data_IF_889217116578
#
_entry.id   IF_889217116578
#
_cell.length_a   1.000
_cell.length_b   1.000
_cell.length_c   1.000
_cell.angle_alpha   90.00
_cell.angle_beta   90.00
_cell.angle_gamma   90.00
#
_symmetry.space_group_name_H-M   'P 1'
#
loop_
_entity.id
_entity.type
_entity.pdbx_description
1 polymer ?
#
# COMPACT_ATOMS: atom_id res chain seq x y z
N UNK A 1 83.91 -1.77 13.32
CA UNK A 1 82.45 -0.69 12.97
C UNK A 1 81.82 -1.07 12.45
N UNK A 2 80.51 -1.81 13.78
CA UNK A 2 79.26 -3.32 13.20
C UNK A 2 78.10 -2.06 12.95
N UNK A 3 77.48 -1.88 11.79
CA UNK A 3 76.27 -1.51 11.91
C UNK A 3 75.31 -2.27 11.87
N UNK A 4 74.01 -2.34 12.61
CA UNK A 4 72.95 -2.84 13.43
C UNK A 4 71.92 -2.30 12.08
N UNK A 5 71.35 -3.07 11.05
CA UNK A 5 70.31 -2.96 10.63
C UNK A 5 68.72 -3.53 11.22
N UNK A 6 67.75 -2.20 11.76
CA UNK A 6 67.18 -2.51 12.08
C UNK A 6 66.00 -2.76 11.09
N UNK A 7 65.78 -3.87 10.99
CA UNK A 7 64.21 -4.48 10.25
C UNK A 7 62.78 -3.69 10.96
N UNK A 8 62.31 -2.65 10.84
CA UNK A 8 60.73 -2.42 10.92
C UNK A 8 59.85 -3.37 10.37
N UNK A 9 58.97 -4.63 10.97
CA UNK A 9 57.82 -5.17 10.62
C UNK A 9 56.96 -4.32 10.72
N UNK A 10 55.97 -3.85 9.87
CA UNK A 10 54.83 -3.02 9.68
C UNK A 10 53.36 -4.11 9.47
N UNK A 11 52.78 -3.96 10.52
CA UNK A 11 52.08 -4.69 10.70
C UNK A 11 50.40 -4.29 10.32
N UNK A 12 50.05 -4.24 8.71
CA UNK A 12 48.68 -3.87 8.33
C UNK A 12 47.36 -4.73 9.16
N UNK A 13 46.92 -3.79 9.95
CA UNK A 13 45.72 -4.44 10.20
C UNK A 13 44.85 -3.94 9.25
N UNK A 14 44.18 -5.23 8.77
CA UNK A 14 43.14 -5.00 7.56
C UNK A 14 41.71 -4.82 8.51
N UNK A 15 41.06 -3.60 8.55
CA UNK A 15 39.77 -3.68 9.11
C UNK A 15 38.72 -4.61 7.88
N UNK A 16 38.57 -5.94 8.16
CA UNK A 16 37.21 -6.07 7.06
C UNK A 16 36.12 -5.64 8.06
N UNK A 17 35.21 -4.73 7.43
CA UNK A 17 34.06 -4.07 7.83
C UNK A 17 33.54 -5.57 7.51
N UNK A 18 32.70 -6.08 7.91
CA UNK A 18 32.01 -7.35 8.04
C UNK A 18 30.14 -6.34 7.98
N UNK A 19 29.86 -6.50 6.63
CA UNK A 19 28.49 -5.72 6.66
C UNK A 19 27.61 -6.58 6.78
N UNK A 20 27.34 -6.33 7.83
CA UNK A 20 25.89 -7.10 8.87
C UNK A 20 24.99 -7.35 7.10
N UNK A 21 25.08 -8.40 6.54
CA UNK A 21 23.77 -9.36 6.06
C UNK A 21 22.70 -9.41 7.14
N UNK A 22 21.59 -8.45 6.63
CA UNK A 22 20.42 -8.71 7.75
C UNK A 22 20.02 -10.40 7.56
N UNK A 23 19.87 -10.78 8.75
CA UNK A 23 20.10 -12.53 8.39
C UNK A 23 18.33 -12.69 8.04
N UNK A 24 18.05 -13.61 7.52
CA UNK A 24 16.86 -13.75 6.68
C UNK A 24 15.70 -14.17 7.99
N UNK A 25 14.08 -13.10 8.28
CA UNK A 25 13.78 -13.33 9.15
C UNK A 25 13.74 -12.49 10.21
N UNK A 26 14.52 -10.78 10.60
CA UNK A 26 14.87 -10.07 11.65
C UNK A 26 13.41 -9.30 12.02
N UNK A 27 12.83 -8.97 10.64
CA UNK A 27 11.87 -8.31 10.91
C UNK A 27 10.54 -8.94 11.96
N UNK A 28 10.24 -10.13 11.47
CA UNK A 28 9.21 -11.07 12.25
C UNK A 28 9.82 -11.19 14.09
N UNK A 29 11.25 -11.68 13.83
CA UNK A 29 11.37 -11.51 15.03
C UNK A 29 11.36 -10.49 16.19
N UNK A 30 11.25 -8.85 15.48
CA UNK A 30 11.52 -7.43 15.93
C UNK A 30 10.28 -7.07 16.43
N UNK A 31 9.36 -7.44 15.19
CA UNK A 31 7.72 -7.22 15.56
C UNK A 31 7.20 -7.97 16.81
N UNK A 32 7.25 -9.41 16.87
CA UNK A 32 7.10 -10.08 18.17
C UNK A 32 7.29 -9.44 19.39
N UNK A 33 8.96 -9.37 18.97
CA UNK A 33 9.50 -9.10 20.62
C UNK A 33 9.22 -7.39 21.01
N UNK A 34 8.65 -6.82 19.69
CA UNK A 34 7.79 -5.19 20.05
C UNK A 34 6.89 -5.59 20.74
N UNK A 35 5.88 -6.69 20.01
CA UNK A 35 4.33 -6.89 20.32
C UNK A 35 3.70 -5.84 19.55
N UNK A 36 4.10 -5.06 18.77
CA UNK A 36 3.30 -4.14 18.31
C UNK A 36 4.14 -4.33 16.39
N UNK A 37 3.42 -3.90 15.56
CA UNK A 37 3.26 -3.88 14.24
C UNK A 37 3.39 -2.28 13.29
N UNK A 38 4.79 -1.54 13.43
CA UNK A 38 4.52 -0.19 12.85
C UNK A 38 4.09 -0.28 11.60
N UNK A 39 2.90 -0.01 10.97
CA UNK A 39 2.80 0.18 9.60
C UNK A 39 2.63 1.75 9.74
N UNK A 40 3.44 1.75 7.97
CA UNK A 40 3.38 3.26 7.51
C UNK A 40 2.61 2.99 6.38
N UNK A 41 1.35 4.73 6.57
CA UNK A 41 0.38 4.89 6.00
C UNK A 41 0.10 6.01 5.01
N UNK A 42 -0.96 6.33 4.76
CA UNK A 42 -0.57 7.83 4.35
C UNK A 42 -1.45 9.18 5.59
N UNK A 43 -1.27 9.76 5.44
CA UNK A 43 -1.23 11.43 6.68
C UNK A 43 -2.59 11.67 6.29
N UNK A 44 -3.33 10.66 5.62
CA UNK A 44 -5.51 11.28 5.62
C UNK A 44 -5.84 11.43 4.10
N UNK A 45 -6.09 9.98 4.06
CA UNK A 45 -6.58 10.12 2.48
C UNK A 45 -8.09 9.02 2.96
N UNK A 46 -9.11 9.37 2.73
CA UNK A 46 -10.67 9.03 3.75
C UNK A 46 -11.12 7.51 2.77
N UNK A 47 -11.24 6.43 3.33
CA UNK A 47 -11.44 5.45 2.18
C UNK A 47 -10.17 4.33 2.57
N UNK A 48 -8.65 5.27 2.24
CA UNK A 48 -7.53 4.26 2.24
C UNK A 48 -6.73 4.46 3.79
N UNK A 49 -6.69 5.21 4.14
CA UNK A 49 -5.91 5.78 5.58
C UNK A 49 -6.41 7.33 5.94
N UNK A 50 -7.15 6.73 6.78
CA UNK A 50 -7.92 8.39 7.91
C UNK A 50 -8.02 7.89 9.13
N UNK A 51 -7.43 8.70 10.21
CA UNK A 51 -7.91 9.09 11.61
C UNK A 51 -9.36 9.69 11.63
N UNK A 52 -10.38 9.23 12.41
CA UNK A 52 -11.48 9.98 13.09
C UNK A 52 -11.06 11.08 13.72
N UNK A 53 -11.97 11.87 14.37
CA UNK A 53 -11.91 12.84 14.93
C UNK A 53 -11.48 12.22 16.59
N UNK A 54 -11.47 11.56 16.93
CA UNK A 54 -10.90 10.80 18.08
C UNK A 54 -9.31 9.86 17.95
N UNK A 55 -9.16 10.20 16.47
CA UNK A 55 -7.85 9.69 16.28
C UNK A 55 -7.82 7.88 15.82
N UNK A 56 -8.68 7.49 15.65
CA UNK A 56 -8.89 5.95 15.10
C UNK A 56 -8.94 5.70 13.88
N UNK A 57 -7.97 5.29 13.35
CA UNK A 57 -7.62 5.05 12.05
C UNK A 57 -8.65 3.66 11.50
N UNK A 58 -8.61 4.01 9.70
CA UNK A 58 -9.89 3.51 9.33
C UNK A 58 -9.45 3.28 7.54
N UNK A 59 -9.82 2.46 6.58
CA UNK A 59 -9.95 2.20 5.55
C UNK A 59 -8.85 0.87 4.81
N UNK A 60 -8.82 0.81 4.12
CA UNK A 60 -8.91 -0.05 2.93
C UNK A 60 -7.29 -0.82 3.12
N UNK A 61 -5.95 0.14 3.12
CA UNK A 61 -4.57 0.18 3.81
C UNK A 61 -4.67 0.00 5.10
N UNK A 62 -5.62 0.70 6.16
CA UNK A 62 -5.59 -0.14 7.34
C UNK A 62 -6.21 -1.32 7.88
N UNK A 63 -7.25 -1.69 7.10
CA UNK A 63 -7.13 -3.44 7.37
C UNK A 63 -6.41 -4.14 6.71
N UNK A 64 -5.74 -4.11 5.71
CA UNK A 64 -4.10 -4.83 5.54
C UNK A 64 -3.61 -4.73 6.56
N UNK A 65 -2.58 -3.78 7.24
CA UNK A 65 -1.76 -3.48 8.69
C UNK A 65 -2.83 -4.24 9.48
N UNK A 66 -3.96 -4.12 10.00
CA UNK A 66 -4.98 -4.98 10.78
C UNK A 66 -4.96 -6.63 10.66
N UNK A 67 -5.21 -6.73 9.08
CA UNK A 67 -4.86 -8.01 9.07
C UNK A 67 -3.40 -8.76 9.21
N UNK A 68 -2.34 -8.01 9.03
CA UNK A 68 -0.97 -8.52 9.32
C UNK A 68 -0.25 -8.76 10.43
N UNK A 69 -1.16 -7.56 11.87
CA UNK A 69 -0.77 -7.72 13.33
C UNK A 69 -1.75 -8.96 13.37
N UNK A 70 -3.12 -9.27 12.91
CA UNK A 70 -3.85 -10.53 13.49
C UNK A 70 -2.88 -11.64 13.24
N UNK A 71 -2.65 -11.95 11.93
CA UNK A 71 -1.49 -12.94 11.33
C UNK A 71 -0.36 -13.03 12.73
N UNK A 72 0.82 -11.82 13.05
CA UNK A 72 1.56 -11.99 13.05
C UNK A 72 1.36 -12.20 14.83
N UNK A 73 0.82 -11.63 15.23
CA UNK A 73 0.51 -11.14 17.21
C UNK A 73 -0.43 -11.47 17.63
N UNK A 74 -1.42 -11.91 17.10
CA UNK A 74 -2.79 -12.67 17.23
C UNK A 74 -3.69 -11.69 17.36
N UNK A 75 -3.72 -10.16 17.26
CA UNK A 75 -4.30 -9.01 17.88
C UNK A 75 -4.29 -8.32 17.31
N UNK A 76 -5.76 -7.36 16.11
CA UNK A 76 -5.81 -6.89 15.31
C UNK A 76 -5.28 -5.27 15.49
N UNK A 77 -5.32 -4.96 16.92
CA UNK A 77 -5.01 -3.84 17.81
C UNK A 77 -3.87 -3.55 17.85
N UNK A 78 -3.02 -4.40 17.58
CA UNK A 78 -1.40 -4.60 17.97
C UNK A 78 -0.87 -3.80 16.83
N UNK A 79 -0.71 -2.76 16.41
CA UNK A 79 -0.43 -1.53 15.46
C UNK A 79 -0.64 -0.24 15.64
N UNK A 80 0.78 -0.22 15.15
CA UNK A 80 1.65 1.33 15.27
C UNK A 80 0.99 2.08 13.94
N UNK A 81 0.36 2.87 13.91
CA UNK A 81 0.11 3.86 12.79
C UNK A 81 1.05 4.78 12.17
N UNK A 82 1.73 4.93 11.42
CA UNK A 82 2.76 6.08 10.99
C UNK A 82 3.10 6.73 9.75
N UNK A 83 2.12 8.08 9.87
CA UNK A 83 1.68 8.57 8.86
C UNK A 83 2.90 9.16 8.07
N UNK A 84 2.73 9.04 6.70
CA UNK A 84 4.21 9.55 6.14
C UNK A 84 2.94 10.12 4.40
N UNK A 85 4.21 11.14 3.82
CA UNK A 85 3.82 11.81 3.10
C UNK A 85 4.32 10.98 1.62
N UNK A 86 4.42 11.74 0.34
CA UNK A 86 5.06 10.83 -0.63
C UNK A 86 6.75 11.27 -0.70
N UNK A 87 6.83 12.00 -0.65
CA UNK A 87 8.17 11.81 -0.36
C UNK A 87 9.43 11.47 1.38
N UNK A 88 8.38 11.17 2.37
CA UNK A 88 9.25 10.31 3.90
C UNK A 88 8.92 9.07 3.53
N UNK A 89 7.82 8.41 2.88
CA UNK A 89 7.18 6.69 2.93
C UNK A 89 8.49 6.03 2.55
N UNK A 90 9.05 5.95 1.66
CA UNK A 90 10.17 5.09 1.57
C UNK A 90 11.76 5.22 2.43
N UNK A 91 11.50 6.17 2.48
CA UNK A 91 12.55 6.42 4.41
C UNK A 91 12.17 5.59 5.15
N UNK A 92 11.15 6.02 5.43
CA UNK A 92 10.39 5.73 6.81
C UNK A 92 10.98 4.09 7.06
N UNK A 93 10.05 3.38 5.68
CA UNK A 93 10.46 2.21 5.75
C UNK A 93 11.61 1.55 5.50
N UNK A 94 12.64 2.23 4.73
CA UNK A 94 14.28 1.68 4.27
C UNK A 94 15.22 2.07 6.34
N UNK A 95 14.50 2.95 6.65
CA UNK A 95 15.39 3.51 8.21
C UNK A 95 14.86 2.09 8.95
N UNK A 96 13.91 1.16 8.70
CA UNK A 96 13.42 0.34 9.61
C UNK A 96 12.05 1.33 11.18
N UNK A 97 11.64 2.33 9.99
CA UNK A 97 10.73 3.58 11.59
C UNK A 97 9.44 2.42 11.07
N UNK A 98 8.96 2.20 10.29
CA UNK A 98 7.95 1.18 9.84
C UNK A 98 8.62 -0.26 9.45
N UNK A 99 7.97 -0.95 9.56
CA UNK A 99 8.34 -2.94 9.28
C UNK A 99 7.27 -3.26 8.20
N UNK A 100 6.18 -2.41 7.66
CA UNK A 100 5.58 -2.92 6.27
C UNK A 100 4.96 -1.02 5.81
N UNK A 101 4.89 -1.24 4.65
CA UNK A 101 4.16 0.11 4.07
C UNK A 101 3.03 -0.01 3.34
N UNK A 102 1.66 0.11 3.90
CA UNK A 102 0.59 0.37 3.38
C UNK A 102 -0.04 1.73 3.09
N UNK A 103 0.05 2.16 1.62
CA UNK A 103 0.11 3.57 1.69
C UNK A 103 -0.04 3.59 0.07
N UNK A 104 -1.44 3.38 -0.61
CA UNK A 104 -1.60 3.48 -1.87
C UNK A 104 -0.23 3.74 -2.46
N UNK A 105 1.22 2.80 -2.88
CA UNK A 105 2.10 3.12 -3.18
C UNK A 105 2.08 2.67 -4.57
N UNK A 106 2.10 3.14 -5.75
CA UNK A 106 2.37 2.04 -6.93
C UNK A 106 3.74 1.22 -7.13
N UNK A 107 3.46 0.01 -8.01
CA UNK A 107 4.84 -0.55 -7.76
C UNK A 107 5.37 -0.19 -8.49
N UNK A 108 6.85 0.09 -9.33
CA UNK A 108 7.38 0.24 -10.43
C UNK A 108 8.54 -0.06 -10.08
N UNK A 109 9.18 -0.36 -11.39
CA UNK A 109 10.66 -0.75 -11.78
C UNK A 109 11.71 0.08 -10.80
N UNK A 110 11.31 1.49 -10.72
CA UNK A 110 12.63 2.00 -9.85
C UNK A 110 12.42 1.94 -8.46
N UNK A 111 11.35 1.86 -8.14
CA UNK A 111 11.16 1.80 -6.25
C UNK A 111 11.43 0.27 -6.09
N UNK A 112 10.90 -0.96 -6.87
CA UNK A 112 11.47 -2.24 -6.76
C UNK A 112 12.99 -2.39 -6.69
N UNK A 113 13.78 -1.96 -7.65
CA UNK A 113 15.01 -2.05 -7.96
C UNK A 113 16.50 -1.10 -7.29
N UNK A 114 15.93 -0.03 -7.62
CA UNK A 114 16.61 1.24 -7.30
C UNK A 114 16.52 1.60 -5.51
N UNK A 115 15.29 1.32 -4.72
CA UNK A 115 15.08 1.96 -3.55
C UNK A 115 14.81 0.76 -2.76
N UNK A 116 15.22 -0.26 -3.14
CA UNK A 116 15.16 -1.90 -2.94
C UNK A 116 13.69 -2.32 -2.26
N UNK A 117 12.80 -1.95 -2.67
CA UNK A 117 11.62 -2.22 -1.90
C UNK A 117 11.05 -3.58 -2.42
N UNK A 118 10.42 -4.00 -1.76
CA UNK A 118 9.96 -5.59 -2.38
C UNK A 118 7.92 -5.47 -2.38
N UNK A 119 7.86 -5.51 -3.24
CA UNK A 119 6.23 -5.30 -3.43
C UNK A 119 5.48 -6.76 -2.89
N UNK A 120 5.06 -6.54 -2.04
CA UNK A 120 3.99 -7.85 -1.36
C UNK A 120 2.71 -8.35 -2.68
N UNK A 121 2.72 -7.95 -3.70
CA UNK A 121 1.55 -8.00 -3.99
C UNK A 121 1.05 -6.44 -4.52
N UNK A 122 -0.04 -6.80 -5.64
CA UNK A 122 -0.84 -5.49 -6.02
C UNK A 122 -2.20 -5.98 -5.08
N UNK A 123 -2.81 -4.74 -4.46
CA UNK A 123 -3.39 -4.34 -3.54
C UNK A 123 -4.69 -4.08 -4.30
N UNK A 124 -4.63 -3.00 -4.95
CA UNK A 124 -5.34 -2.28 -5.59
C UNK A 124 -4.74 -1.69 -7.07
N UNK A 125 -5.24 -1.81 -8.19
CA UNK A 125 -5.28 -1.86 -9.70
C UNK A 125 -5.82 -0.41 -9.83
N UNK A 126 -5.50 0.69 -9.93
CA UNK A 126 -5.54 1.70 -10.05
C UNK A 126 -5.02 2.45 -11.36
N UNK A 127 -5.70 3.96 -11.81
CA UNK A 127 -4.47 4.89 -12.96
C UNK A 127 -4.70 6.53 -12.32
N UNK A 128 -3.82 7.30 -13.00
CA UNK A 128 -3.71 8.84 -13.01
C UNK A 128 -4.76 9.30 -13.45
N UNK A 129 -5.75 10.14 -12.59
CA UNK A 129 -6.96 10.87 -13.35
C UNK A 129 -6.49 12.54 -12.92
N UNK A 130 -7.47 12.99 -13.14
CA UNK A 130 -7.45 14.33 -13.18
C UNK A 130 -8.97 14.93 -12.43
N UNK A 131 -9.21 15.63 -11.33
CA UNK A 131 -10.07 16.39 -10.99
C UNK A 131 -10.25 17.66 -11.42
N UNK A 132 -11.29 18.20 -11.93
CA UNK A 132 -11.87 19.88 -12.36
C UNK A 132 -12.76 20.35 -11.74
N UNK A 133 -12.84 21.67 -11.23
CA UNK A 133 -14.01 22.19 -11.09
C UNK A 133 -15.12 22.39 -12.16
N UNK A 134 -16.62 21.96 -11.93
CA UNK A 134 -17.56 21.78 -13.04
C UNK A 134 -17.43 23.38 -13.86
N UNK A 135 -17.47 24.01 -13.26
CA UNK A 135 -17.62 25.96 -13.62
C UNK A 135 -16.00 26.28 -14.67
N UNK A 136 -15.31 25.50 -14.41
CA UNK A 136 -14.44 25.35 -15.63
C UNK A 136 -14.81 25.06 -17.09
N UNK A 137 -15.87 24.19 -17.07
CA UNK A 137 -16.56 23.95 -18.56
C UNK A 137 -15.53 22.53 -19.10
N UNK A 138 -14.28 22.19 -18.44
CA UNK A 138 -13.24 21.58 -19.03
C UNK A 138 -14.00 20.12 -19.35
N UNK A 139 -13.57 19.16 -20.12
CA UNK A 139 -14.29 17.97 -20.13
C UNK A 139 -13.47 16.99 -20.73
N UNK A 140 -12.14 17.34 -20.79
CA UNK A 140 -10.80 16.34 -21.64
C UNK A 140 -9.64 17.07 -20.77
N UNK A 141 -8.87 16.23 -20.39
CA UNK A 141 -7.35 16.93 -20.22
C UNK A 141 -6.52 17.08 -20.88
N UNK A 142 -6.73 17.36 -22.50
CA UNK A 142 -6.11 17.92 -23.37
C UNK A 142 -6.50 19.22 -23.49
N UNK A 143 -7.65 19.82 -22.45
CA UNK A 143 -7.99 21.00 -22.63
C UNK A 143 -7.24 22.28 -21.59
N UNK A 144 -6.80 21.18 -20.31
CA UNK A 144 -5.64 21.77 -19.47
C UNK A 144 -4.57 22.04 -19.84
N UNK A 145 -3.76 22.53 -21.17
CA UNK A 145 -3.23 23.26 -21.86
C UNK A 145 -2.95 24.50 -20.52
N UNK A 146 -1.42 24.81 -20.46
CA UNK A 146 -1.27 26.01 -19.77
C UNK A 146 -1.96 26.11 -18.16
N UNK A 147 -2.90 25.37 -17.65
CA UNK A 147 -3.61 25.18 -16.28
C UNK A 147 -2.57 25.30 -15.74
N UNK A 148 -2.64 25.19 -14.13
CA UNK A 148 -1.86 25.03 -12.92
C UNK A 148 -2.78 23.85 -12.16
N UNK A 149 -1.86 22.83 -12.23
CA UNK A 149 -2.14 21.91 -11.79
C UNK A 149 -1.23 21.39 -10.52
N UNK A 150 -2.23 21.32 -9.38
CA UNK A 150 -2.19 20.47 -7.93
C UNK A 150 -1.71 19.17 -8.00
N UNK A 151 0.34 18.64 -7.39
CA UNK A 151 0.45 17.59 -7.84
C UNK A 151 1.06 17.31 -6.71
N UNK A 152 1.41 16.54 -6.02
CA UNK A 152 2.17 15.45 -4.90
C UNK A 152 3.38 15.16 -5.18
N UNK A 153 4.46 15.99 -4.84
CA UNK A 153 5.60 15.44 -4.57
C UNK A 153 6.41 14.02 -4.62
N UNK A 154 7.41 13.61 -4.56
CA UNK A 154 8.22 12.70 -4.53
C UNK A 154 6.65 11.06 -5.13
N UNK A 155 5.92 11.30 -6.01
CA UNK A 155 4.79 10.76 -6.44
C UNK A 155 5.17 10.03 -7.75
N UNK A 156 4.61 8.75 -7.80
CA UNK A 156 4.36 8.36 -9.75
C UNK A 156 4.10 9.26 -10.70
N UNK A 157 2.83 9.91 -9.99
CA UNK A 157 1.86 10.83 -10.79
C UNK A 157 2.36 12.06 -10.98
N UNK A 158 2.98 12.30 -10.46
CA UNK A 158 4.46 13.92 -10.31
C UNK A 158 4.92 13.19 -11.78
N UNK A 159 5.85 12.45 -11.85
CA UNK A 159 6.79 11.97 -13.27
C UNK A 159 5.60 11.70 -14.53
N UNK A 160 4.16 10.86 -14.30
CA UNK A 160 3.65 10.81 -15.69
C UNK A 160 2.82 11.72 -15.87
N UNK A 161 2.53 13.10 -15.29
CA UNK A 161 2.49 14.01 -15.59
C UNK A 161 3.01 14.59 -16.30
N UNK A 162 4.50 15.01 -16.15
CA UNK A 162 5.51 15.58 -16.96
C UNK A 162 6.24 14.87 -18.30
N UNK A 163 5.70 13.39 -18.26
CA UNK A 163 5.36 12.54 -19.42
C UNK A 163 4.10 12.80 -20.01
N UNK A 164 3.13 12.85 -20.01
CA UNK A 164 1.72 12.65 -20.38
C UNK A 164 2.07 14.50 -21.51
N UNK A 165 1.92 15.52 -20.61
CA UNK A 165 2.17 16.89 -21.34
C UNK A 165 3.10 17.02 -22.10
N UNK A 166 4.07 16.67 -21.71
CA UNK A 166 5.37 16.35 -22.69
C UNK A 166 4.79 15.71 -24.20
N UNK A 167 4.57 14.54 -24.06
CA UNK A 167 3.88 13.71 -25.30
C UNK A 167 3.05 14.49 -25.77
N UNK A 168 1.77 14.80 -25.16
CA UNK A 168 1.06 15.82 -25.80
C UNK A 168 1.10 17.17 -26.14
N UNK A 169 2.82 17.93 -26.68
CA UNK A 169 2.81 19.13 -27.10
C UNK A 169 2.12 20.00 -25.72
N UNK A 170 1.79 19.25 -24.77
CA UNK A 170 0.88 20.44 -23.68
C UNK A 170 2.20 21.02 -22.90
N UNK A 171 1.42 21.97 -22.32
CA UNK A 171 2.54 22.71 -21.12
C UNK A 171 1.74 22.70 -19.92
N UNK A 172 2.17 23.24 -17.88
CA UNK A 172 1.06 23.35 -17.03
C UNK A 172 2.42 24.00 -16.30
N UNK A 173 1.57 24.76 -15.51
CA UNK A 173 2.07 25.26 -14.18
C UNK A 173 2.22 24.02 -12.91
N UNK A 174 2.78 23.84 -12.52
CA UNK A 174 3.24 22.88 -11.07
C UNK A 174 2.61 23.52 -10.25
N UNK A 175 1.89 23.17 -9.11
CA UNK A 175 1.76 23.49 -7.77
C UNK A 175 1.79 22.57 -7.25
N UNK A 176 2.88 22.24 -6.54
CA UNK A 176 3.41 21.26 -5.59
C UNK A 176 2.68 21.46 -4.39
N UNK A 177 2.72 20.01 -3.49
CA UNK A 177 1.91 19.64 -2.46
C UNK A 177 2.66 18.82 -1.31
N UNK A 178 2.84 18.49 -0.41
CA UNK A 178 3.25 17.66 0.20
C UNK A 178 2.72 16.57 0.73
N UNK A 179 0.89 16.98 0.85
CA UNK A 179 -0.32 15.90 1.11
C UNK A 179 -1.18 16.14 0.66
N UNK A 180 -2.21 15.35 1.04
CA UNK A 180 -3.70 15.09 0.11
C UNK A 180 -4.60 15.97 1.23
N UNK A 181 -4.54 16.52 2.58
CA UNK A 181 -5.17 17.54 2.78
C UNK A 181 -4.66 18.72 2.23
N UNK A 182 -2.98 19.07 1.89
CA UNK A 182 -3.23 19.93 1.31
C UNK A 182 -3.26 20.39 0.01
N UNK A 183 -3.29 19.60 -1.38
CA UNK A 183 -3.89 19.19 -2.68
C UNK A 183 -5.25 19.78 -2.91
N UNK A 184 -5.66 19.31 -2.00
CA UNK A 184 -7.50 19.15 -0.89
C UNK A 184 -7.61 21.08 -1.10
N UNK A 185 -7.14 21.38 0.21
CA UNK A 185 -6.90 22.55 0.23
C UNK A 185 -6.81 23.95 -0.71
N UNK A 186 -5.52 23.49 -1.32
CA UNK A 186 -5.16 24.33 -2.37
C UNK A 186 -6.16 24.29 -3.70
N UNK A 187 -6.86 23.14 -4.20
CA UNK A 187 -7.68 22.93 -4.96
C UNK A 187 -9.34 23.85 -4.94
N UNK A 188 -9.63 23.62 -3.65
CA UNK A 188 -11.23 24.52 -3.58
C UNK A 188 -10.41 25.86 -3.15
N UNK A 189 -9.36 26.30 -2.71
CA UNK A 189 -8.99 27.58 -2.86
C UNK A 189 -8.60 28.12 -4.32
N UNK A 190 -9.00 27.63 -5.70
CA UNK A 190 -9.04 27.50 -6.18
C UNK A 190 -7.37 28.54 -6.77
N UNK A 191 -6.41 27.60 -6.06
CA UNK A 191 -5.06 27.83 -6.18
C UNK A 191 -4.40 26.92 -7.31
N UNK A 192 -4.84 25.91 -7.88
CA UNK A 192 -4.66 25.36 -8.94
C UNK A 192 -6.30 25.13 -9.83
N UNK A 193 -5.86 24.52 -11.08
CA UNK A 193 -7.04 24.52 -12.21
C UNK A 193 -7.85 23.08 -12.19
N UNK A 194 -6.79 22.14 -11.86
CA UNK A 194 -7.23 20.46 -11.95
C UNK A 194 -5.87 20.13 -10.68
N UNK A 195 -6.49 19.14 -10.24
CA UNK A 195 -5.99 17.96 -9.45
C UNK A 195 -5.44 17.11 -9.77
N UNK A 196 -4.74 16.83 -9.90
CA UNK A 196 -4.33 15.50 -10.22
C UNK A 196 -3.52 14.56 -9.12
N UNK A 197 -3.79 12.84 -8.99
CA UNK A 197 -3.39 11.66 -8.64
C UNK A 197 -4.23 10.53 -8.86
N UNK A 198 -4.01 9.62 -8.31
CA UNK A 198 -4.90 8.03 -8.87
C UNK A 198 -6.34 8.43 -8.64
N UNK A 199 -6.94 7.76 -9.73
CA UNK A 199 -8.11 8.16 -9.68
C UNK A 199 -9.14 7.08 -8.40
N UNK A 200 -8.28 6.72 -7.92
CA UNK A 200 -9.24 6.38 -6.08
C UNK A 200 -9.30 7.37 -5.12
N UNK A 201 -7.86 8.00 -5.48
CA UNK A 201 -7.75 9.18 -4.85
C UNK A 201 -8.66 10.12 -4.98
N UNK A 202 -8.54 10.79 -6.11
CA UNK A 202 -9.40 11.90 -6.32
C UNK A 202 -11.27 11.38 -6.29
N UNK A 203 -11.39 10.11 -6.52
CA UNK A 203 -12.56 10.05 -6.12
C UNK A 203 -12.77 9.98 -4.52
N UNK A 204 -12.14 9.73 -3.58
CA UNK A 204 -11.31 9.89 -2.12
C UNK A 204 -11.73 11.13 -1.73
N UNK A 205 -11.16 12.16 -2.22
CA UNK A 205 -10.93 13.68 -2.11
C UNK A 205 -12.12 14.22 -2.20
N UNK A 206 -12.94 14.22 -3.60
CA UNK A 206 -14.10 14.38 -3.73
C UNK A 206 -14.93 14.15 -3.04
N UNK A 207 -15.36 12.95 -2.43
CA UNK A 207 -16.13 12.41 -1.59
C UNK A 207 -16.61 12.98 -0.18
N UNK A 208 -15.08 13.69 -0.05
CA UNK A 208 -15.12 14.83 1.39
C UNK A 208 -15.46 16.45 1.40
N UNK A 209 -15.90 16.37 0.01
CA UNK A 209 -16.15 17.91 -0.08
C UNK A 209 -17.43 18.19 0.14
N UNK A 210 -18.18 19.42 0.28
CA UNK A 210 -19.35 19.78 0.88
C UNK A 210 -20.34 19.78 -0.55
N UNK A 211 -19.50 19.97 -1.62
CA UNK A 211 -20.37 20.19 -2.46
C UNK A 211 -19.92 19.04 -4.01
N UNK A 212 -19.60 17.89 -3.64
CA UNK A 212 -19.27 16.94 -4.79
C UNK A 212 -19.64 16.84 -6.09
N UNK A 213 -20.18 17.28 -6.42
CA UNK A 213 -21.28 17.24 -7.51
C UNK A 213 -20.64 18.62 -8.22
N UNK A 214 -20.43 19.65 -8.05
CA UNK A 214 -19.65 20.75 -8.54
C UNK A 214 -17.90 20.46 -9.10
N UNK A 215 -17.15 19.18 -8.77
CA UNK A 215 -16.40 18.72 -9.19
C UNK A 215 -16.29 17.48 -9.84
N UNK A 216 -15.26 17.50 -11.12
CA UNK A 216 -15.25 16.31 -12.50
C UNK A 216 -14.17 15.50 -12.02
N UNK A 217 -14.44 14.22 -12.25
CA UNK A 217 -13.48 13.76 -12.37
C UNK A 217 -12.73 13.50 -13.80
N UNK A 218 -11.96 13.41 -14.49
CA UNK A 218 -12.32 13.59 -16.31
C UNK A 218 -11.80 12.40 -16.70
N UNK A 219 -13.06 12.03 -17.89
CA UNK A 219 -12.51 10.70 -18.11
C UNK A 219 -11.44 9.69 -18.15
N UNK A 220 -10.01 10.56 -18.77
CA UNK A 220 -8.96 10.18 -19.25
C UNK A 220 -7.76 9.51 -18.09
N UNK A 221 -7.61 8.42 -18.37
CA UNK A 221 -6.32 7.83 -17.36
C UNK A 221 -5.43 7.88 -17.89
N UNK A 222 -3.90 8.59 -17.62
CA UNK A 222 -2.83 8.53 -18.37
C UNK A 222 -1.77 7.47 -17.33
N UNK A 223 -2.02 6.95 -17.07
CA UNK A 223 -0.79 5.66 -16.87
C UNK A 223 -1.38 4.50 -15.79
N UNK A 224 -1.23 3.68 -15.96
CA UNK A 224 -0.90 2.46 -14.77
C UNK A 224 -0.22 2.45 -13.33
N UNK A 225 -0.90 2.45 -12.86
CA UNK A 225 -1.09 2.91 -10.92
C UNK A 225 -1.47 1.51 -9.86
N UNK A 226 -0.49 0.16 -10.49
CA UNK A 226 -0.68 -1.28 -9.43
C UNK A 226 -0.22 -0.58 -8.23
N UNK A 227 -0.88 -0.40 -7.41
CA UNK A 227 -0.84 -0.03 -5.92
C UNK A 227 -0.85 -1.23 -4.56
N UNK A 228 0.47 -1.20 -4.20
CA UNK A 228 0.95 -2.71 -2.91
C UNK A 228 1.82 -2.13 -1.83
N UNK A 229 0.98 -3.21 -0.90
CA UNK A 229 1.70 -3.20 0.42
C UNK A 229 3.56 -3.19 0.14
N UNK A 230 4.19 -2.59 0.61
CA UNK A 230 5.67 -3.01 0.61
C UNK A 230 6.92 -3.13 1.35
N UNK A 231 7.64 -4.01 1.37
CA UNK A 231 8.35 -4.40 2.84
C UNK A 231 10.37 -4.16 2.32
N UNK A 232 11.12 -3.99 3.34
CA UNK A 232 12.44 -3.37 2.78
C UNK A 232 12.90 -4.94 2.38
N UNK A 233 14.22 -5.18 1.13
CA UNK A 233 14.69 -5.98 0.26
C UNK A 233 15.19 -6.73 1.63
N UNK A 234 15.74 -7.91 1.17
CA UNK A 234 16.50 -8.84 2.34
C UNK A 234 16.01 -9.66 3.09
N UNK A 235 14.54 -9.33 3.83
CA UNK A 235 13.88 -10.13 4.61
C UNK A 235 12.86 -11.02 3.69
N UNK A 236 13.17 -12.14 3.26
CA UNK A 236 12.03 -12.64 2.34
C UNK A 236 10.95 -13.09 2.63
N UNK A 237 11.26 -13.86 4.24
CA UNK A 237 10.57 -14.65 5.29
C UNK A 237 8.86 -13.17 5.32
N UNK A 238 9.37 -11.85 6.03
CA UNK A 238 8.82 -10.78 6.30
C UNK A 238 8.09 -10.43 4.96
N UNK A 239 8.62 -10.70 3.71
CA UNK A 239 7.83 -10.35 2.21
C UNK A 239 7.05 -11.88 2.17
N UNK A 240 7.06 -12.20 2.40
CA UNK A 240 6.02 -13.76 2.43
C UNK A 240 4.96 -13.48 3.14
N UNK A 241 5.14 -13.30 4.49
CA UNK A 241 4.10 -12.99 5.64
C UNK A 241 3.42 -11.85 4.99
N UNK A 242 3.40 -11.04 4.34
CA UNK A 242 3.09 -9.63 3.65
C UNK A 242 2.13 -10.40 2.02
N UNK A 243 2.90 -10.77 1.79
CA UNK A 243 2.27 -11.75 0.30
C UNK A 243 1.18 -12.73 0.85
N UNK A 244 1.72 -13.61 1.66
CA UNK A 244 0.41 -14.79 2.16
C UNK A 244 -0.65 -13.60 2.57
N UNK A 245 -0.22 -13.27 3.27
CA UNK A 245 -1.72 -11.98 4.24
C UNK A 245 -2.56 -12.14 2.99
N UNK A 246 -2.14 -10.66 2.30
CA UNK A 246 -2.61 -10.21 1.22
C UNK A 246 -3.95 -11.87 0.25
N UNK A 247 -2.64 -12.52 -0.22
CA UNK A 247 -3.48 -13.64 -0.79
C UNK A 247 -4.29 -14.43 -0.02
N UNK A 248 -4.36 -14.18 1.18
CA UNK A 248 -5.16 -15.20 2.32
C UNK A 248 -6.68 -14.19 1.80
N UNK A 249 -6.68 -12.61 2.09
CA UNK A 249 -7.85 -11.90 2.22
C UNK A 249 -8.67 -12.00 0.74
N UNK A 250 -7.47 -12.31 -0.27
CA UNK A 250 -7.93 -12.11 -2.03
C UNK A 250 -9.15 -13.93 -1.71
N UNK A 251 -8.23 -14.99 -1.15
CA UNK A 251 -8.77 -16.42 -1.74
C UNK A 251 -9.46 -16.44 -0.77
N UNK A 252 -9.87 -15.90 0.22
CA UNK A 252 -11.06 -16.07 1.23
C UNK A 252 -12.28 -15.29 0.34
N UNK A 253 -12.42 -14.12 -0.58
CA UNK A 253 -13.28 -13.81 -1.27
C UNK A 253 -13.68 -14.71 -2.22
N UNK A 254 -12.60 -15.60 -3.27
CA UNK A 254 -12.77 -16.50 -3.92
C UNK A 254 -13.83 -17.85 -3.12
N UNK A 255 -13.30 -18.28 -2.41
CA UNK A 255 -13.88 -19.40 -1.77
C UNK A 255 -15.42 -19.20 -0.82
N UNK A 256 -15.58 -17.62 -0.90
CA UNK A 256 -16.90 -17.34 0.15
C UNK A 256 -16.71 -17.35 1.56
N UNK A 257 -15.19 -17.18 1.91
CA UNK A 257 -15.06 -17.34 3.44
C UNK A 257 -14.90 -15.73 4.12
N UNK A 258 -16.08 -15.43 4.80
CA UNK A 258 -16.16 -13.82 4.84
C UNK A 258 -15.62 -13.73 6.84
N UNK A 259 -16.02 -12.85 7.53
CA UNK A 259 -14.84 -12.86 8.66
C UNK A 259 -16.74 -12.71 9.60
N UNK A 260 -17.57 -13.35 8.98
CA UNK A 260 -18.61 -13.90 10.09
C UNK A 260 -18.82 -15.49 9.85
N UNK A 261 -18.65 -15.65 8.76
CA UNK A 261 -18.59 -17.62 8.44
C UNK A 261 -17.56 -18.11 8.69
N UNK A 262 -16.52 -17.87 9.37
CA UNK A 262 -14.99 -18.41 8.85
C UNK A 262 -15.00 -19.06 10.02
N UNK A 263 -15.44 -19.28 11.13
CA UNK A 263 -15.61 -20.12 12.68
C UNK A 263 -16.27 -21.20 12.21
N UNK A 264 -17.42 -21.18 11.53
CA UNK A 264 -17.93 -21.81 11.24
C UNK A 264 -17.74 -23.17 10.00
N UNK A 265 -16.48 -22.50 9.02
CA UNK A 265 -15.85 -23.07 7.86
C UNK A 265 -14.86 -23.41 8.19
N UNK A 266 -14.30 -23.69 9.47
CA UNK A 266 -13.02 -24.06 9.72
C UNK A 266 -13.81 -25.26 10.63
N UNK A 267 -14.78 -25.27 10.73
CA UNK A 267 -15.08 -26.49 11.52
C UNK A 267 -15.50 -27.30 10.51
N UNK A 268 -16.22 -26.98 8.84
CA UNK A 268 -17.57 -27.70 8.36
C UNK A 268 -17.28 -27.80 6.95
N UNK A 269 -15.91 -26.94 6.48
CA UNK A 269 -15.50 -26.79 4.96
C UNK A 269 -15.20 -28.01 4.70
N UNK A 270 -15.34 -28.75 3.81
CA UNK A 270 -14.66 -29.50 2.66
C UNK A 270 -14.03 -29.96 1.91
N UNK A 271 -13.58 -28.14 1.55
CA UNK A 271 -13.19 -28.08 0.52
C UNK A 271 -11.53 -27.54 0.98
N UNK A 272 -10.94 -28.39 0.68
CA UNK A 272 -9.22 -28.77 0.88
C UNK A 272 -8.59 -27.01 0.71
N UNK A 273 -8.36 -26.29 0.03
CA UNK A 273 -7.87 -25.43 0.43
C UNK A 273 -8.63 -24.46 1.11
N UNK A 274 -9.78 -24.47 1.55
CA UNK A 274 -10.04 -23.66 2.91
C UNK A 274 -9.55 -24.17 3.94
N UNK A 275 -9.86 -25.17 3.71
CA UNK A 275 -9.42 -26.42 5.30
C UNK A 275 -7.84 -26.10 5.24
N UNK A 276 -6.79 -25.85 4.32
CA UNK A 276 -5.34 -25.38 4.34
C UNK A 276 -5.46 -23.59 4.80
N UNK A 277 -5.88 -23.49 4.04
CA UNK A 277 -6.10 -21.83 4.44
C UNK A 277 -6.19 -21.58 6.08
N UNK A 278 -7.49 -21.99 6.46
CA UNK A 278 -7.52 -21.37 7.86
C UNK A 278 -6.95 -22.79 8.69
N UNK A 279 -6.34 -23.29 8.47
CA UNK A 279 -4.93 -24.31 9.25
C UNK A 279 -5.66 -25.38 9.78
N UNK A 280 -7.14 -26.20 9.24
CA UNK A 280 -7.81 -27.52 9.65
C UNK A 280 -7.19 -28.20 9.35
N UNK A 281 -6.15 -28.30 8.36
CA UNK A 281 -5.29 -29.15 7.83
C UNK A 281 -4.10 -28.54 7.09
N UNK A 282 -2.98 -29.59 7.94
CA UNK A 282 -1.59 -28.89 6.80
C UNK A 282 -1.16 -27.73 7.82
N UNK A 283 0.18 -27.62 8.52
CA UNK A 283 0.04 -26.20 9.23
C UNK A 283 1.06 -25.49 8.04
N UNK A 284 0.81 -24.74 7.43
CA UNK A 284 1.65 -23.75 6.60
C UNK A 284 2.07 -22.60 6.96
N UNK A 285 1.65 -22.10 8.57
CA UNK A 285 2.02 -21.22 8.61
C UNK A 285 3.66 -21.46 9.79
N UNK A 286 3.55 -22.57 10.14
CA UNK A 286 4.64 -22.94 9.93
C UNK A 286 6.25 -22.47 9.43
N UNK A 287 5.62 -22.63 7.90
CA UNK A 287 6.55 -22.25 7.04
C UNK A 287 7.13 -20.57 6.89
N UNK A 288 6.31 -19.80 7.45
CA UNK A 288 6.11 -18.72 7.59
C UNK A 288 6.99 -17.95 8.87
N UNK A 289 6.88 -19.26 10.01
CA UNK A 289 7.60 -18.81 11.36
C UNK A 289 5.94 -18.49 12.12
N UNK A 290 4.80 -19.06 12.04
CA UNK A 290 3.31 -18.61 12.24
C UNK A 290 3.10 -19.58 13.36
N UNK A 291 1.79 -19.50 13.58
CA UNK A 291 0.94 -20.91 13.41
C UNK A 291 0.16 -20.93 12.44
N UNK A 292 -0.86 -22.05 12.98
CA UNK A 292 -1.86 -22.80 11.88
C UNK A 292 -2.77 -22.04 11.60
N UNK A 293 -3.19 -21.18 12.27
CA UNK A 293 -4.83 -20.24 12.34
C UNK A 293 -3.89 -18.78 12.33
N UNK A 294 -3.13 -18.31 11.75
CA UNK A 294 -2.41 -16.96 11.02
C UNK A 294 -3.47 -16.39 10.20
N UNK A 295 -3.99 -17.04 8.73
CA UNK A 295 -4.68 -16.24 7.88
C UNK A 295 -6.20 -16.59 8.44
N UNK A 296 -6.96 -17.95 9.05
CA UNK A 296 -7.90 -17.45 10.05
C UNK A 296 -8.26 -16.07 10.47
N UNK A 297 -6.92 -15.89 11.37
CA UNK A 297 -7.07 -14.33 12.26
C UNK A 297 -6.79 -13.24 11.39
N UNK A 298 -6.30 -12.79 10.32
CA UNK A 298 -5.72 -11.92 9.34
C UNK A 298 -7.66 -11.83 8.91
N UNK A 299 -8.11 -12.76 8.18
CA UNK A 299 -9.59 -12.34 7.34
C UNK A 299 -10.89 -12.01 8.54
N UNK A 300 -10.72 -12.66 10.32
CA UNK A 300 -11.32 -12.43 10.83
C UNK A 300 -11.18 -10.85 11.57
N UNK A 301 -9.86 -10.37 11.28
CA UNK A 301 -9.32 -9.30 11.68
C UNK A 301 -9.85 -8.13 11.06
N UNK A 302 -10.80 -8.11 9.14
CA UNK A 302 -11.29 -7.31 8.64
C UNK A 302 -12.15 -7.57 7.81
N UNK A 303 -12.63 -8.92 7.34
CA UNK A 303 -12.82 -9.67 6.43
C UNK A 303 -11.94 -10.15 5.11
N UNK A 304 -12.17 -10.49 4.69
CA UNK A 304 -12.18 -10.77 3.23
C UNK A 304 -11.74 -9.57 2.01
N UNK A 305 -11.10 -9.44 1.40
CA UNK A 305 -10.78 -8.67 0.66
C UNK A 305 -11.87 -7.86 -0.21
N UNK A 306 -13.23 -8.52 -0.52
CA UNK A 306 -14.19 -8.44 -0.98
C UNK A 306 -15.18 -7.43 0.24
N UNK A 307 -15.48 -7.80 1.24
CA UNK A 307 -15.48 -6.87 2.60
C UNK A 307 -14.67 -5.68 3.14
N UNK A 308 -13.57 -5.86 2.63
CA UNK A 308 -12.81 -4.49 3.17
C UNK A 308 -12.66 -3.45 2.22
N UNK A 309 -13.08 -3.97 0.19
CA UNK A 309 -13.66 -3.37 -0.85
C UNK A 309 -14.70 -2.58 -0.32
N UNK A 310 -15.67 -3.03 -0.04
CA UNK A 310 -17.51 -2.64 0.05
C UNK A 310 -17.01 -1.92 1.38
N UNK A 311 -16.51 -1.92 2.49
CA UNK A 311 -16.63 -2.01 3.57
C UNK A 311 -16.26 0.15 3.37
N UNK A 312 -15.02 0.27 2.52
CA UNK A 312 -13.66 1.45 2.59
C UNK A 312 -14.20 2.03 1.53
N UNK A 313 -14.22 1.64 0.41
CA UNK A 313 -14.00 2.08 -0.75
C UNK A 313 -14.94 2.05 -1.82
N UNK A 314 -16.26 1.11 -1.69
CA UNK A 314 -17.30 0.34 -2.49
C UNK A 314 -18.08 0.98 -2.75
N UNK A 315 -19.10 0.98 -3.62
CA UNK A 315 -20.15 1.27 -4.14
C UNK A 315 -21.50 2.20 -3.16
N UNK A 316 -21.18 1.55 -2.14
CA UNK A 316 -22.29 1.78 -0.96
C UNK A 316 -21.54 2.88 0.38
N UNK A 317 -20.07 2.96 -0.14
CA UNK A 317 -19.62 4.52 0.63
C UNK A 317 -19.71 5.34 -0.14
N UNK A 318 -19.79 6.36 0.68
CA UNK A 318 -19.81 8.03 -0.06
C UNK A 318 -18.65 8.19 -1.17
N UNK A 319 -17.48 6.94 -1.23
CA UNK A 319 -16.44 7.46 -2.28
C UNK A 319 -16.85 6.92 -3.32
N UNK A 320 -17.76 5.31 -3.76
CA UNK A 320 -18.62 4.69 -4.40
C UNK A 320 -17.72 4.16 -5.77
N UNK A 321 -16.76 3.60 -5.63
CA UNK A 321 -15.75 3.10 -6.34
C UNK A 321 -16.27 1.42 -6.88
N UNK A 322 -16.65 1.49 -8.04
CA UNK A 322 -16.89 0.02 -8.92
C UNK A 322 -15.37 -0.53 -8.46
N UNK A 323 -16.38 -2.44 -8.42
CA UNK A 323 -14.85 -3.32 -8.10
C UNK A 323 -13.71 -3.03 -9.78
N UNK A 324 -14.42 -3.17 -11.14
CA UNK A 324 -13.56 -2.89 -11.70
C UNK A 324 -12.53 -4.26 -12.40
N UNK A 325 -10.85 -3.36 -12.00
CA UNK A 325 -10.26 -4.28 -12.64
C UNK A 325 -9.67 -4.98 -11.17
N UNK A 326 -10.17 -4.68 -9.77
CA UNK A 326 -10.44 -4.66 -8.51
C UNK A 326 -11.30 -6.33 -8.43
N UNK A 327 -12.33 -6.99 -9.55
CA UNK A 327 -12.96 -7.80 -8.58
C UNK A 327 -12.32 -9.10 -8.98
N UNK A 328 -12.34 -9.84 -8.85
CA UNK A 328 -11.97 -11.76 -8.27
C UNK A 328 -11.93 -11.82 -10.23
N UNK A 329 -10.57 -12.11 -10.12
CA UNK A 329 -10.02 -13.41 -11.69
C UNK A 329 -11.55 -14.15 -11.99
N UNK A 330 -12.66 -14.95 -11.44
CA UNK A 330 -13.59 -15.70 -11.58
C UNK A 330 -14.74 -14.50 -12.56
N UNK A 331 -14.60 -13.05 -11.56
CA UNK A 331 -15.09 -11.94 -12.29
C UNK A 331 -15.22 -11.16 -13.58
N UNK A 332 -13.48 -11.53 -14.33
CA UNK A 332 -13.11 -10.61 -14.98
C UNK A 332 -12.29 -9.63 -14.39
N UNK A 333 -12.06 -9.68 -13.20
CA UNK A 333 -11.07 -8.46 -12.71
C UNK A 333 -9.18 -9.49 -12.58
N UNK A 334 -8.85 -8.52 -12.08
CA UNK A 334 -7.35 -8.90 -12.12
C UNK A 334 -6.59 -9.96 -10.23
N UNK A 335 -7.95 -9.60 -9.72
CA UNK A 335 -7.77 -10.13 -8.32
C UNK A 335 -7.35 -11.57 -8.17
N UNK A 336 -6.43 -12.12 -8.09
CA UNK A 336 -5.85 -13.26 -8.20
C UNK A 336 -5.15 -13.90 -7.25
N UNK A 337 -5.42 -14.82 -6.23
CA UNK A 337 -4.49 -15.16 -4.55
C UNK A 337 -3.66 -16.39 -5.44
N UNK A 338 -2.40 -16.61 -5.17
CA UNK A 338 -2.01 -18.08 -5.19
C UNK A 338 -2.69 -19.45 -4.61
N UNK A 339 -2.56 -20.34 -4.90
CA UNK A 339 -3.34 -21.30 -4.03
C UNK A 339 -2.18 -21.59 -2.90
N UNK A 340 -3.11 -22.41 -1.84
CA UNK A 340 -2.86 -22.55 -0.57
C UNK A 340 -2.06 -23.92 -0.51
N UNK A 341 -1.04 -24.77 -0.88
CA UNK A 341 -0.52 -25.88 -1.36
C UNK A 341 0.68 -26.01 -1.04
#
# INVERSE_FOLDING_TARGET
MKTLAFSGTVAALALVATGALAAEGDTLKEVKARGVLNCGVNTGLIGFAAPDANGNWSGFDIAYCKAVAAAVLGDPSKVKYVPTTGQTRFTALSSGEVDILARNSTYTFQRDTDLKLDFVGVNYYDGQGFMVRKDLGVTSVKELNDATICIQTGTSTELNLADYFKANNMTYKPLNIDSNAEGEQQYIAKACDAYTTDASGLAATRASFADPENHIILPEIISKEPLGPAVRHGDNNWGDIGRWTLFALIAAEEYGVTSANIDELAKSSTNPEVQRMLGTTDDLGKMLGLDAEWAKRAIKAGGNYGEIFAATIGEQTPIGLARGLNAQWTQGGLMYAMPFR
#
